data_IF_299666711587
#
_entry.id   IF_299666711587
#
_cell.length_a   1.000
_cell.length_b   1.000
_cell.length_c   1.000
_cell.angle_alpha   90.00
_cell.angle_beta   90.00
_cell.angle_gamma   90.00
#
_symmetry.space_group_name_H-M   'P 1'
#
loop_
_entity.id
_entity.type
_entity.pdbx_description
1 polymer ?
#
# COMPACT_ATOMS: atom_id res chain seq x y z
N UNK A 1 9.04 -48.54 5.52
CA UNK A 1 8.50 -47.29 4.88
C UNK A 1 8.39 -46.74 2.97
N UNK A 2 7.05 -46.81 2.48
CA UNK A 2 6.94 -47.34 1.32
C UNK A 2 7.45 -46.02 0.58
N UNK A 3 8.46 -46.48 -0.24
CA UNK A 3 9.50 -45.72 -1.58
C UNK A 3 8.18 -44.67 -2.20
N UNK A 4 7.01 -45.32 -3.09
CA UNK A 4 5.50 -44.80 -3.05
C UNK A 4 5.45 -43.83 -2.50
N UNK A 5 5.20 -43.49 -1.52
CA UNK A 5 4.53 -42.58 -0.64
C UNK A 5 5.87 -41.04 -0.18
N UNK A 6 6.80 -41.45 -0.87
CA UNK A 6 8.07 -40.45 -1.31
C UNK A 6 8.10 -39.78 -2.78
N UNK A 7 7.49 -40.63 -3.31
CA UNK A 7 7.19 -40.26 -4.73
C UNK A 7 6.53 -39.33 -4.87
N UNK A 8 4.87 -39.75 -4.20
CA UNK A 8 3.82 -38.95 -4.21
C UNK A 8 4.01 -38.05 -3.75
N UNK A 9 4.39 -37.95 -2.32
CA UNK A 9 4.54 -36.40 -1.74
C UNK A 9 5.92 -35.90 -2.19
N UNK A 10 6.81 -36.16 -3.05
CA UNK A 10 7.54 -34.91 -3.83
C UNK A 10 6.68 -34.39 -5.21
N UNK A 11 5.52 -35.12 -5.72
CA UNK A 11 4.81 -34.73 -6.87
C UNK A 11 3.72 -33.29 -6.37
N UNK A 12 3.15 -33.81 -5.41
CA UNK A 12 2.41 -32.48 -4.62
C UNK A 12 2.92 -31.19 -4.55
N UNK A 13 4.19 -31.27 -4.64
CA UNK A 13 5.30 -30.23 -4.14
C UNK A 13 4.97 -29.24 -4.98
N UNK A 14 5.20 -29.78 -6.22
CA UNK A 14 4.99 -28.58 -7.52
C UNK A 14 3.93 -28.35 -7.98
N UNK A 15 2.74 -28.56 -7.42
CA UNK A 15 1.28 -27.87 -7.75
C UNK A 15 1.20 -26.46 -7.86
N UNK A 16 2.01 -25.82 -6.44
CA UNK A 16 1.49 -24.94 -5.98
C UNK A 16 2.36 -23.40 -6.49
N UNK A 17 1.89 -23.55 -8.28
CA UNK A 17 2.36 -22.33 -8.89
C UNK A 17 0.71 -21.54 -9.28
N UNK A 18 0.81 -20.70 -8.10
CA UNK A 18 -0.12 -19.83 -7.78
C UNK A 18 -0.33 -18.85 -9.01
N UNK A 19 -1.11 -18.40 -10.38
CA UNK A 19 -0.67 -17.84 -11.48
C UNK A 19 -1.15 -16.49 -11.03
N UNK A 20 -0.57 -15.53 -10.52
CA UNK A 20 -1.07 -14.08 -10.38
C UNK A 20 -1.49 -13.38 -11.28
N UNK A 21 -2.92 -13.16 -11.25
CA UNK A 21 -3.51 -12.14 -12.23
C UNK A 21 -2.68 -10.44 -12.42
N UNK A 22 -2.01 -10.06 -13.64
CA UNK A 22 -1.21 -8.85 -13.01
C UNK A 22 -2.54 -7.89 -14.36
N UNK A 23 -3.01 -7.12 -13.43
CA UNK A 23 -4.05 -5.83 -13.96
C UNK A 23 -2.56 -5.30 -14.81
N UNK A 24 -3.31 -4.73 -16.13
CA UNK A 24 -2.98 -4.25 -17.00
C UNK A 24 -3.71 -2.97 -17.51
N UNK A 25 -2.77 -2.13 -18.45
CA UNK A 25 -3.84 -0.90 -18.69
C UNK A 25 -3.37 -0.35 -20.11
N UNK A 26 -4.01 0.33 -21.09
CA UNK A 26 -3.46 1.04 -22.38
C UNK A 26 -4.15 1.67 -22.21
N UNK A 27 -3.71 2.77 -22.89
CA UNK A 27 -4.70 3.96 -23.70
C UNK A 27 -5.61 3.54 -24.77
N UNK A 28 -6.87 4.15 -25.37
CA UNK A 28 -7.58 3.71 -26.46
C UNK A 28 -7.90 4.87 -27.38
N UNK A 29 -6.90 5.41 -26.99
CA UNK A 29 -7.02 7.13 -27.58
C UNK A 29 -6.14 6.46 -29.46
N UNK A 30 -6.39 7.15 -30.10
CA UNK A 30 -5.47 7.27 -31.70
C UNK A 30 -4.51 7.88 -31.76
N UNK A 31 -4.37 8.60 -31.22
CA UNK A 31 -2.79 9.35 -30.64
C UNK A 31 -1.82 8.67 -29.26
N UNK A 32 -1.73 7.63 -29.00
CA UNK A 32 -0.61 6.75 -28.03
C UNK A 32 0.68 6.74 -29.02
N UNK A 33 1.67 6.92 -28.27
CA UNK A 33 3.44 6.56 -28.51
C UNK A 33 3.82 5.81 -27.71
N UNK A 34 4.31 4.69 -28.19
CA UNK A 34 4.94 3.56 -26.84
C UNK A 34 6.09 4.41 -27.04
N UNK A 35 6.54 4.75 -25.59
CA UNK A 35 7.87 5.02 -25.34
C UNK A 35 8.41 4.49 -23.94
N UNK A 36 9.76 3.96 -24.08
CA UNK A 36 10.18 2.85 -22.97
C UNK A 36 9.70 1.89 -22.66
N UNK A 37 8.61 1.03 -23.37
CA UNK A 37 7.59 0.25 -23.33
C UNK A 37 6.71 0.29 -22.95
N UNK A 38 6.08 1.44 -22.79
CA UNK A 38 5.05 1.92 -22.29
C UNK A 38 3.96 2.94 -23.11
N UNK A 39 2.79 2.33 -23.03
CA UNK A 39 1.67 3.22 -24.21
C UNK A 39 1.34 4.61 -23.57
N UNK A 40 1.96 5.69 -23.91
CA UNK A 40 1.29 7.05 -23.66
C UNK A 40 0.45 7.74 -24.30
N UNK A 41 -0.72 8.58 -23.70
CA UNK A 41 -1.70 9.28 -24.29
C UNK A 41 -1.20 10.53 -23.65
N UNK A 42 -1.54 11.73 -24.79
CA UNK A 42 -1.71 13.35 -24.39
C UNK A 42 -2.84 14.35 -24.98
N UNK A 43 -3.33 14.74 -24.02
CA UNK A 43 -4.00 15.60 -24.84
C UNK A 43 -3.62 16.86 -23.81
N UNK A 44 -3.84 18.31 -24.72
CA UNK A 44 -3.60 19.68 -24.12
C UNK A 44 -5.21 20.33 -24.48
N UNK A 45 -5.58 21.35 -23.55
CA UNK A 45 -6.99 22.24 -23.72
C UNK A 45 -6.27 23.32 -22.99
N UNK A 46 -6.15 24.38 -23.45
CA UNK A 46 -5.98 26.18 -22.88
C UNK A 46 -4.91 25.77 -22.04
N UNK A 47 -3.54 25.53 -23.28
CA UNK A 47 -2.50 25.92 -22.44
C UNK A 47 -2.21 24.84 -21.04
N UNK A 48 -2.96 23.69 -21.20
CA UNK A 48 -2.47 22.52 -20.07
C UNK A 48 -2.64 21.36 -21.48
N UNK A 49 -1.30 21.45 -20.92
CA UNK A 49 -0.87 19.58 -21.61
C UNK A 49 -0.99 18.58 -20.68
N UNK A 50 -1.46 17.82 -20.58
CA UNK A 50 -1.05 16.23 -20.05
C UNK A 50 -0.48 14.87 -20.68
N UNK A 51 0.78 14.51 -20.48
CA UNK A 51 1.30 13.44 -20.65
C UNK A 51 0.63 12.48 -19.64
N UNK A 52 0.01 10.78 -19.92
CA UNK A 52 0.03 10.03 -19.24
C UNK A 52 0.04 8.98 -19.59
N UNK A 53 0.60 7.93 -18.77
CA UNK A 53 0.78 6.50 -19.13
C UNK A 53 0.63 5.17 -18.11
N UNK A 54 -0.25 4.47 -17.72
CA UNK A 54 -0.03 3.53 -16.74
C UNK A 54 1.15 2.84 -16.37
N UNK A 55 1.10 2.98 -15.13
CA UNK A 55 3.07 2.74 -14.41
C UNK A 55 2.22 1.04 -13.84
N UNK A 56 1.18 0.41 -13.25
CA UNK A 56 1.33 -0.34 -12.24
C UNK A 56 0.01 -0.44 -11.01
N UNK A 57 0.43 -1.09 -10.46
CA UNK A 57 -0.18 -1.47 -9.18
C UNK A 57 0.81 -1.31 -7.89
N UNK A 58 0.17 0.06 -7.06
CA UNK A 58 0.81 -0.84 -5.75
C UNK A 58 -0.71 -0.20 -4.77
N UNK A 59 -0.58 -1.97 -4.19
CA UNK A 59 -1.78 -2.06 -3.16
C UNK A 59 -2.99 -2.41 -3.79
N UNK A 60 -3.76 -1.55 -3.07
CA UNK A 60 -5.38 -0.95 -3.86
C UNK A 60 -5.30 0.05 -5.06
N UNK A 61 -4.20 0.92 -5.15
CA UNK A 61 -3.81 1.61 -6.25
C UNK A 61 -4.05 1.40 -7.69
N UNK A 62 -3.79 1.86 -8.77
CA UNK A 62 -3.82 1.74 -9.52
C UNK A 62 -2.52 3.25 -10.02
N UNK A 63 -1.71 3.24 -10.50
CA UNK A 63 -0.87 4.21 -10.24
C UNK A 63 -0.27 4.56 -12.23
N UNK A 64 -1.04 5.84 -11.92
CA UNK A 64 -0.80 6.66 -13.23
C UNK A 64 0.53 7.59 -13.23
N UNK A 65 1.70 7.38 -14.23
CA UNK A 65 2.76 8.43 -14.75
C UNK A 65 2.38 9.19 -15.16
N UNK A 66 2.12 10.55 -14.83
CA UNK A 66 1.88 11.62 -15.31
C UNK A 66 2.92 12.86 -15.20
N UNK A 67 2.51 13.36 -16.08
CA UNK A 67 3.50 14.83 -16.36
C UNK A 67 2.36 15.66 -17.00
N UNK A 68 2.13 16.70 -15.98
CA UNK A 68 1.50 18.07 -16.51
C UNK A 68 2.32 19.28 -16.89
N UNK A 69 2.06 20.26 -18.14
CA UNK A 69 3.03 21.06 -18.39
C UNK A 69 1.85 22.17 -18.59
N UNK A 70 2.20 23.22 -17.67
CA UNK A 70 1.86 24.77 -17.76
C UNK A 70 2.02 25.59 -19.32
N UNK A 71 2.25 25.09 -20.11
CA UNK A 71 2.28 26.21 -21.56
C UNK A 71 1.07 27.35 -21.30
N UNK A 72 0.67 27.99 -20.62
CA UNK A 72 -0.26 29.20 -20.06
C UNK A 72 0.97 30.76 -19.98
N UNK A 73 0.24 31.45 -19.84
CA UNK A 73 1.40 32.68 -19.65
C UNK A 73 1.19 33.02 -17.78
N UNK A 74 0.72 32.27 -16.85
CA UNK A 74 -0.19 32.38 -15.96
C UNK A 74 0.46 31.29 -14.73
N UNK A 75 0.27 31.33 -13.99
CA UNK A 75 0.92 30.25 -12.90
C UNK A 75 -0.51 29.16 -12.88
N UNK A 76 -0.16 28.38 -12.25
CA UNK A 76 -1.46 27.12 -12.53
C UNK A 76 -1.13 26.27 -11.11
N UNK A 77 -1.98 26.06 -9.95
CA UNK A 77 -2.44 25.41 -8.96
C UNK A 77 -2.78 24.45 -9.53
N UNK A 78 -2.02 23.05 -8.84
CA UNK A 78 -2.61 21.61 -9.31
C UNK A 78 -2.64 20.89 -7.87
N UNK A 79 -3.44 19.72 -7.87
CA UNK A 79 -3.44 19.02 -6.38
C UNK A 79 -3.44 17.53 -7.29
N UNK A 80 -2.74 16.20 -6.71
CA UNK A 80 -3.60 14.81 -7.28
C UNK A 80 -5.13 14.88 -7.16
N UNK A 81 -5.49 15.67 -6.49
CA UNK A 81 -6.83 15.63 -5.83
C UNK A 81 -7.69 16.23 -7.45
N UNK A 82 -7.19 16.66 -8.47
CA UNK A 82 -7.57 17.04 -9.24
C UNK A 82 -7.62 16.15 -10.26
N UNK A 83 -7.11 15.12 -10.22
CA UNK A 83 -7.46 13.66 -11.11
C UNK A 83 -8.53 12.53 -10.28
N UNK A 84 -8.97 12.50 -11.23
CA UNK A 84 -10.49 11.75 -10.53
C UNK A 84 -10.42 10.08 -11.68
N UNK A 85 -10.52 8.94 -11.44
CA UNK A 85 -11.02 7.65 -12.24
C UNK A 85 -12.52 7.20 -11.89
N UNK A 86 -13.02 7.26 -13.28
CA UNK A 86 -14.22 6.55 -13.40
C UNK A 86 -13.97 5.23 -13.90
N UNK A 87 -14.25 4.24 -13.35
CA UNK A 87 -14.81 2.73 -14.02
C UNK A 87 -15.66 2.52 -14.50
N UNK A 88 -15.64 1.94 -15.69
CA UNK A 88 -16.61 1.86 -16.61
C UNK A 88 -16.63 0.21 -17.18
N UNK A 89 -17.75 -0.29 -17.40
CA UNK A 89 -18.57 -1.58 -17.99
C UNK A 89 -17.92 -1.71 -19.36
N UNK A 90 -17.94 -2.94 -20.12
CA UNK A 90 -17.69 -3.74 -21.17
C UNK A 90 -18.76 -2.32 -22.58
N UNK A 91 -19.70 -1.26 -22.01
CA UNK A 91 -20.80 -0.84 -23.02
C UNK A 91 -20.10 0.71 -22.30
N UNK A 92 -19.02 1.05 -22.03
CA UNK A 92 -18.48 2.21 -21.44
C UNK A 92 -19.69 3.14 -20.52
N UNK A 93 -20.06 2.48 -19.71
CA UNK A 93 -21.09 2.81 -18.63
C UNK A 93 -20.49 3.12 -17.47
N UNK A 94 -20.82 3.84 -16.34
CA UNK A 94 -19.72 3.49 -15.27
C UNK A 94 -21.06 2.92 -14.24
N UNK A 95 -19.45 2.29 -13.73
CA UNK A 95 -20.20 1.01 -12.69
C UNK A 95 -20.65 1.81 -11.79
N UNK A 96 -21.67 0.99 -10.87
CA UNK A 96 -22.18 1.66 -10.02
C UNK A 96 -22.40 0.34 -8.84
N UNK A 97 -22.51 0.67 -7.53
CA UNK A 97 -21.84 -0.59 -6.40
C UNK A 97 -23.42 -1.35 -6.44
N UNK A 98 -22.85 -2.45 -5.60
CA UNK A 98 -24.17 -3.64 -6.22
C UNK A 98 -25.20 -3.49 -5.70
N UNK A 99 -25.09 -2.49 -5.21
CA UNK A 99 -27.08 -2.49 -4.45
C UNK A 99 -27.71 -0.85 -5.38
N UNK A 100 -26.61 -0.43 -6.01
CA UNK A 100 -27.48 0.59 -7.51
C UNK A 100 -27.12 1.88 -6.85
N UNK A 101 -27.38 1.94 -5.73
CA UNK A 101 -27.15 3.17 -4.99
C UNK A 101 -26.23 4.52 -5.45
N UNK A 102 -25.04 4.11 -5.80
CA UNK A 102 -23.78 5.28 -5.63
C UNK A 102 -22.86 4.82 -7.12
N UNK A 103 -23.13 5.58 -7.82
CA UNK A 103 -21.74 5.47 -9.07
C UNK A 103 -20.73 5.82 -8.12
N UNK A 104 -19.26 4.50 -8.90
CA UNK A 104 -18.38 4.49 -8.14
C UNK A 104 -17.62 5.69 -9.19
N UNK A 105 -16.87 6.42 -8.15
CA UNK A 105 -15.56 7.77 -8.49
C UNK A 105 -14.96 7.96 -7.72
N UNK A 106 -13.41 8.03 -8.09
CA UNK A 106 -12.44 8.02 -6.92
C UNK A 106 -11.33 8.90 -7.83
N UNK A 107 -11.40 9.88 -6.34
CA UNK A 107 -10.37 10.98 -6.86
C UNK A 107 -9.05 10.36 -6.31
N UNK A 108 -8.15 10.93 -6.91
CA UNK A 108 -6.49 10.90 -6.65
C UNK A 108 -6.01 10.86 -5.17
N UNK A 109 -5.36 10.00 -4.61
CA UNK A 109 -4.95 10.24 -2.99
C UNK A 109 -3.78 11.34 -2.81
N UNK A 110 -3.87 12.48 -2.26
CA UNK A 110 -2.87 13.71 -1.61
C UNK A 110 -1.49 12.79 -0.76
N UNK A 111 -0.52 12.78 -1.16
CA UNK A 111 0.47 12.16 -0.89
C UNK A 111 0.98 12.46 0.59
N UNK A 112 0.62 13.92 0.72
CA UNK A 112 0.77 14.12 2.31
C UNK A 112 -0.22 13.60 3.31
N UNK A 113 -1.38 13.35 2.79
CA UNK A 113 -2.38 12.43 3.61
C UNK A 113 -1.64 11.33 3.98
N UNK A 114 -1.93 10.67 2.99
CA UNK A 114 -0.99 8.95 3.66
C UNK A 114 0.43 9.14 4.08
N UNK A 115 1.28 10.17 3.41
CA UNK A 115 2.46 10.27 4.43
C UNK A 115 2.09 10.58 6.26
N UNK A 116 1.07 11.52 6.40
CA UNK A 116 0.74 11.85 7.57
C UNK A 116 0.44 10.17 8.38
N UNK A 117 -0.42 9.38 8.07
CA UNK A 117 -0.95 8.10 8.25
C UNK A 117 0.26 7.08 8.66
N UNK A 118 1.35 7.12 7.87
CA UNK A 118 2.56 6.14 8.05
C UNK A 118 3.42 7.09 8.46
N UNK A 119 3.30 8.30 8.99
CA UNK A 119 3.91 8.71 10.64
C UNK A 119 3.43 8.19 11.70
N UNK A 120 1.79 8.12 11.65
CA UNK A 120 1.18 7.81 12.80
C UNK A 120 1.34 6.70 13.40
N UNK A 121 1.64 5.91 11.96
CA UNK A 121 1.61 4.58 12.51
C UNK A 121 3.15 3.74 13.09
N UNK A 122 4.40 4.44 12.25
CA UNK A 122 5.41 3.87 12.65
C UNK A 122 5.47 4.70 14.45
N UNK A 123 4.23 5.54 14.99
CA UNK A 123 5.27 5.97 16.62
C UNK A 123 4.20 5.35 17.11
N UNK A 124 3.15 5.01 16.91
CA UNK A 124 2.29 3.78 17.19
C UNK A 124 3.05 2.91 17.69
N UNK A 125 3.70 2.33 16.63
CA UNK A 125 4.23 0.23 16.50
C UNK A 125 5.71 0.68 17.78
N UNK A 126 6.16 2.42 17.40
CA UNK A 126 7.97 2.93 18.65
C UNK A 126 7.31 2.57 19.78
N UNK A 127 5.93 3.13 20.32
CA UNK A 127 4.86 3.57 21.29
C UNK A 127 4.84 1.73 21.73
N UNK A 128 4.38 1.17 21.27
CA UNK A 128 3.73 -0.66 21.53
C UNK A 128 5.16 -0.99 21.50
N UNK A 129 6.32 -1.40 21.55
CA UNK A 129 7.75 -1.52 21.53
C UNK A 129 8.33 -0.98 23.07
N UNK A 130 8.32 0.03 22.79
CA UNK A 130 8.80 0.95 23.80
C UNK A 130 7.71 0.33 25.17
N UNK A 131 6.44 0.30 25.34
CA UNK A 131 5.93 0.09 26.23
C UNK A 131 5.83 -1.71 27.08
N UNK A 132 6.06 -2.75 25.64
CA UNK A 132 6.34 -3.92 25.90
C UNK A 132 7.98 -4.41 26.34
N UNK A 133 8.58 -3.43 26.22
CA UNK A 133 10.08 -3.22 27.01
C UNK A 133 9.71 -3.18 28.36
N UNK A 134 9.20 -2.03 28.65
CA UNK A 134 8.96 -1.41 30.19
C UNK A 134 8.43 -2.61 31.14
N UNK A 135 7.20 -3.12 30.36
CA UNK A 135 6.08 -4.02 31.08
C UNK A 135 6.92 -5.20 31.17
N UNK A 136 8.05 -5.73 30.18
CA UNK A 136 8.27 -7.20 30.25
C UNK A 136 9.74 -7.25 31.38
N UNK A 137 9.87 -5.50 31.43
CA UNK A 137 11.19 -5.82 32.42
C UNK A 137 10.36 -5.73 34.08
N UNK A 138 9.42 -5.08 34.35
CA UNK A 138 8.61 -4.76 35.34
C UNK A 138 8.21 -6.47 35.50
N UNK A 139 7.74 -7.08 34.89
CA UNK A 139 7.47 -8.08 35.03
C UNK A 139 8.33 -9.68 35.32
N UNK A 140 9.85 -9.55 34.70
CA UNK A 140 11.03 -9.69 34.89
C UNK A 140 11.56 -9.65 36.53
N UNK A 141 11.26 -8.17 36.85
CA UNK A 141 11.99 -7.68 38.14
C UNK A 141 10.96 -8.68 38.86
N UNK A 142 9.49 -8.36 38.72
CA UNK A 142 8.50 -8.53 39.46
C UNK A 142 8.49 -10.29 39.77
N UNK A 143 9.15 -10.90 38.87
CA UNK A 143 8.78 -13.25 38.69
C UNK A 143 10.24 -13.13 39.73
N UNK A 144 11.28 -11.96 39.61
CA UNK A 144 12.61 -12.78 40.64
C UNK A 144 11.79 -12.63 42.12
N UNK A 145 11.31 -11.12 41.79
CA UNK A 145 11.37 -10.88 43.49
C UNK A 145 10.31 -11.50 44.14
N UNK A 146 9.09 -12.29 42.85
CA UNK A 146 8.02 -13.30 43.81
C UNK A 146 8.91 -14.78 43.69
N UNK A 147 9.80 -15.15 43.07
CA UNK A 147 11.18 -16.19 43.27
C UNK A 147 11.82 -16.01 44.96
N UNK A 148 12.66 -15.20 44.96
CA UNK A 148 12.74 -14.63 46.21
C UNK A 148 12.09 -14.61 47.59
N UNK A 149 10.59 -14.10 47.28
CA UNK A 149 10.11 -13.97 48.41
C UNK A 149 8.93 -15.51 48.71
N UNK A 150 9.10 -16.29 47.85
CA UNK A 150 8.91 -17.58 47.95
C UNK A 150 9.65 -18.80 48.62
N UNK A 151 10.79 -18.62 48.37
CA UNK A 151 11.63 -19.06 49.03
C UNK A 151 11.79 -19.21 50.66
N UNK A 152 11.22 -18.14 51.68
CA UNK A 152 11.27 -17.73 53.04
C UNK A 152 10.02 -18.43 53.23
N UNK A 153 8.71 -18.81 53.28
CA UNK A 153 7.85 -19.35 54.04
C UNK A 153 7.56 -21.10 53.24
N UNK A 154 8.02 -22.46 53.14
CA UNK A 154 7.88 -23.45 53.47
C UNK A 154 7.07 -24.22 53.61
N UNK A 155 6.16 -24.80 52.33
CA UNK A 155 5.80 -26.41 52.04
C UNK A 155 6.57 -26.68 50.86
N UNK A 156 6.74 -28.18 50.61
CA UNK A 156 7.62 -27.95 49.78
C UNK A 156 6.85 -28.12 48.58
N UNK A 157 5.33 -28.46 48.09
CA UNK A 157 4.64 -28.33 47.24
C UNK A 157 4.19 -27.47 46.87
N UNK A 158 4.15 -26.47 47.36
CA UNK A 158 4.29 -24.92 47.06
C UNK A 158 5.26 -24.17 46.01
N UNK A 159 6.68 -24.61 46.68
CA UNK A 159 7.74 -24.35 46.51
C UNK A 159 7.97 -24.89 44.84
N UNK A 160 7.55 -26.42 44.33
CA UNK A 160 7.68 -26.73 43.35
C UNK A 160 6.55 -25.99 42.19
N UNK A 161 5.46 -25.58 42.66
CA UNK A 161 4.49 -24.97 41.97
C UNK A 161 4.95 -23.73 41.59
N UNK A 162 5.30 -22.99 42.42
CA UNK A 162 6.16 -21.23 41.92
C UNK A 162 7.29 -21.47 41.25
N UNK A 163 8.28 -22.37 41.24
CA UNK A 163 9.35 -22.68 39.98
C UNK A 163 8.77 -23.00 39.02
N UNK A 164 8.07 -23.61 38.67
CA UNK A 164 7.40 -24.43 37.39
C UNK A 164 6.77 -22.96 36.76
N UNK A 165 5.52 -22.14 37.38
CA UNK A 165 5.68 -20.85 37.23
C UNK A 165 6.60 -19.24 36.47
N UNK A 166 7.48 -19.46 37.51
CA UNK A 166 9.14 -18.75 37.35
C UNK A 166 9.26 -18.98 35.91
N UNK A 167 9.98 -20.15 35.75
CA UNK A 167 10.76 -20.78 34.91
C UNK A 167 9.98 -20.85 33.62
N UNK A 168 8.87 -21.04 33.36
CA UNK A 168 7.36 -21.25 32.46
C UNK A 168 7.35 -19.61 31.93
N UNK A 169 7.30 -18.74 32.99
CA UNK A 169 6.97 -17.13 32.90
C UNK A 169 8.36 -16.33 32.26
N UNK A 170 9.85 -16.98 32.57
CA UNK A 170 10.67 -16.58 31.70
C UNK A 170 10.97 -17.17 30.26
N UNK A 171 10.67 -18.33 30.22
CA UNK A 171 10.67 -18.75 28.47
C UNK A 171 9.62 -18.16 27.99
N UNK A 172 8.10 -17.85 28.29
CA UNK A 172 7.20 -17.61 27.25
C UNK A 172 7.65 -15.95 27.59
N UNK A 173 8.31 -14.81 28.29
CA UNK A 173 8.35 -13.54 28.44
C UNK A 173 9.96 -13.34 27.35
N UNK A 174 10.94 -14.39 27.48
CA UNK A 174 12.06 -14.48 26.26
C UNK A 174 11.20 -14.71 25.01
N UNK A 175 10.43 -15.65 24.49
CA UNK A 175 9.77 -16.05 23.25
C UNK A 175 8.82 -14.65 23.21
N UNK A 176 8.12 -14.34 23.67
CA UNK A 176 7.26 -13.39 22.94
C UNK A 176 8.04 -11.77 22.84
N UNK A 177 9.25 -11.29 23.87
CA UNK A 177 10.17 -10.68 23.20
C UNK A 177 10.99 -10.89 21.83
N UNK A 178 11.32 -11.94 21.55
CA UNK A 178 11.44 -12.01 20.03
C UNK A 178 10.85 -11.99 18.74
N UNK A 179 9.20 -12.85 19.11
CA UNK A 179 8.61 -13.02 18.44
C UNK A 179 8.02 -11.34 18.32
N UNK A 180 7.78 -10.11 19.16
CA UNK A 180 7.13 -8.81 19.04
C UNK A 180 8.43 -7.46 18.76
N UNK A 181 9.72 -8.44 18.68
CA UNK A 181 10.42 -7.59 18.36
C UNK A 181 10.54 -8.30 16.47
N UNK A 182 10.28 -9.59 16.15
CA UNK A 182 10.66 -9.58 15.12
C UNK A 182 9.39 -8.77 13.85
N UNK A 183 8.19 -8.73 14.43
CA UNK A 183 7.36 -8.35 14.40
C UNK A 183 7.11 -6.99 13.68
N UNK A 184 7.71 -5.92 14.84
CA UNK A 184 7.98 -4.60 15.03
C UNK A 184 9.04 -3.85 13.54
N UNK A 185 10.14 -4.99 13.74
CA UNK A 185 11.21 -4.51 12.30
C UNK A 185 10.60 -4.96 11.31
N UNK A 186 9.88 -5.81 10.78
CA UNK A 186 9.07 -6.36 9.61
C UNK A 186 8.13 -5.02 9.58
N UNK A 187 7.40 -4.96 10.55
CA UNK A 187 6.30 -3.92 9.98
C UNK A 187 7.01 -2.12 10.14
N UNK A 188 8.27 -1.92 10.45
CA UNK A 188 8.51 -0.64 10.33
C UNK A 188 9.13 -0.80 9.43
N UNK A 189 9.87 -1.74 8.42
CA UNK A 189 10.55 -1.63 7.36
C UNK A 189 9.17 -1.51 6.33
N UNK A 190 8.43 -2.63 6.16
CA UNK A 190 7.25 -2.25 5.39
C UNK A 190 6.87 -0.59 5.50
N UNK A 191 6.83 -0.28 6.50
CA UNK A 191 6.26 1.37 7.01
C UNK A 191 6.96 2.36 6.45
N UNK A 192 8.37 1.89 6.64
CA UNK A 192 9.87 3.14 6.01
C UNK A 192 9.75 2.79 4.56
N UNK A 193 9.32 1.60 3.97
CA UNK A 193 9.02 1.86 2.41
C UNK A 193 7.98 2.25 1.63
N UNK A 194 6.88 2.46 2.64
CA UNK A 194 5.79 3.24 2.07
C UNK A 194 6.27 4.23 2.00
N UNK A 195 6.77 5.00 3.46
CA UNK A 195 7.10 6.50 3.09
C UNK A 195 7.54 6.74 2.23
N UNK A 196 8.61 5.68 1.77
CA UNK A 196 9.84 6.12 0.78
C UNK A 196 8.97 6.15 -0.39
N UNK A 197 8.09 5.39 -0.96
CA UNK A 197 7.34 5.78 -1.76
C UNK A 197 6.59 6.97 -2.30
N UNK A 198 5.81 7.16 -1.06
CA UNK A 198 5.13 8.13 -0.69
C UNK A 198 5.71 9.55 -1.17
N UNK A 199 7.12 9.53 -0.69
CA UNK A 199 8.24 10.92 -0.73
C UNK A 199 8.61 10.55 -2.00
N UNK A 200 8.96 10.22 -2.84
CA UNK A 200 9.73 10.15 -4.27
C UNK A 200 8.98 10.10 -5.58
N UNK A 201 7.90 9.63 -5.22
CA UNK A 201 7.54 8.61 -6.39
C UNK A 201 5.84 9.36 -7.03
N UNK A 202 5.71 10.48 -6.28
CA UNK A 202 4.33 10.94 -6.66
C UNK A 202 4.35 12.72 -6.86
N UNK A 203 2.77 12.46 -7.63
CA UNK A 203 2.30 13.85 -8.03
C UNK A 203 2.36 14.78 -6.62
N UNK A 204 2.51 15.87 -6.98
CA UNK A 204 2.43 16.47 -5.21
C UNK A 204 1.62 18.08 -5.65
N UNK A 205 0.87 18.52 -4.89
CA UNK A 205 -0.04 19.63 -5.04
C UNK A 205 1.48 20.62 -4.80
N UNK A 206 1.28 21.52 -5.91
CA UNK A 206 1.95 22.58 -6.04
C UNK A 206 1.52 23.92 -7.07
N UNK A 207 2.00 24.80 -6.93
CA UNK A 207 2.11 25.96 -8.23
C UNK A 207 2.87 26.11 -8.96
N UNK A 208 2.56 25.88 -10.73
CA UNK A 208 3.52 25.77 -11.62
C UNK A 208 3.88 27.08 -12.26
N UNK A 209 5.20 27.41 -12.47
CA UNK A 209 5.31 28.62 -13.19
C UNK A 209 4.75 28.57 -14.57
N UNK A 210 4.47 29.55 -15.24
CA UNK A 210 4.35 29.97 -16.86
C UNK A 210 5.30 29.07 -17.56
N UNK A 211 5.35 28.07 -18.43
CA UNK A 211 6.22 27.10 -19.37
C UNK A 211 7.02 26.22 -18.37
N UNK A 212 6.28 25.73 -17.45
CA UNK A 212 7.01 24.59 -16.66
C UNK A 212 6.07 23.31 -16.62
N UNK A 213 6.66 22.33 -16.47
CA UNK A 213 6.04 21.04 -15.70
C UNK A 213 7.04 20.11 -14.55
N UNK A 214 5.77 19.26 -13.76
CA UNK A 214 6.21 18.75 -13.08
C UNK A 214 5.50 16.77 -13.61
N UNK A 215 6.49 16.25 -13.01
CA UNK A 215 5.88 14.91 -13.20
C UNK A 215 5.47 13.98 -11.85
N UNK A 216 4.63 13.01 -11.96
CA UNK A 216 4.92 12.07 -10.81
C UNK A 216 4.03 11.04 -11.01
N UNK A 217 3.32 10.07 -9.90
CA UNK A 217 2.62 9.47 -9.70
C UNK A 217 1.41 9.30 -9.45
N UNK A 218 0.23 9.28 -9.94
CA UNK A 218 -0.98 9.55 -9.52
C UNK A 218 -2.09 8.68 -9.16
N UNK A 219 -1.93 8.46 -7.72
CA UNK A 219 -2.89 7.27 -7.12
C UNK A 219 -4.10 6.96 -6.89
N UNK A 220 -4.99 6.21 -7.50
CA UNK A 220 -5.95 5.86 -8.11
C UNK A 220 -6.88 5.08 -7.23
N UNK A 221 -7.83 4.59 -6.95
CA UNK A 221 -8.40 3.46 -6.32
C UNK A 221 -8.65 2.43 -7.24
N UNK A 222 -8.22 0.85 -7.99
CA UNK A 222 -8.24 0.22 -8.68
C UNK A 222 -9.65 -0.08 -8.82
N UNK A 223 -10.66 -0.78 -9.39
CA UNK A 223 -11.83 -1.29 -9.53
C UNK A 223 -11.60 -2.44 -10.74
N UNK A 224 -10.82 -3.73 -10.02
CA UNK A 224 -11.32 -4.98 -10.93
C UNK A 224 -12.31 -5.58 -11.41
N UNK A 225 -13.72 -4.87 -11.47
CA UNK A 225 -14.50 -5.19 -12.45
C UNK A 225 -14.34 -4.18 -13.83
N UNK A 226 -13.98 -3.40 -13.65
CA UNK A 226 -13.64 -2.54 -14.89
C UNK A 226 -13.30 -3.11 -15.99
N UNK A 227 -13.43 -2.51 -17.14
CA UNK A 227 -13.40 -2.85 -18.11
C UNK A 227 -12.49 -1.84 -19.24
N UNK A 228 -12.93 -0.94 -18.68
CA UNK A 228 -12.40 0.81 -19.04
C UNK A 228 -12.03 1.62 -17.68
N UNK A 229 -11.37 2.15 -17.81
CA UNK A 229 -11.41 3.45 -16.82
C UNK A 229 -11.48 4.79 -17.30
N UNK A 230 -11.77 5.92 -17.15
CA UNK A 230 -11.82 7.29 -17.74
C UNK A 230 -11.14 7.82 -16.60
N UNK A 231 -9.79 8.49 -16.90
CA UNK A 231 -8.86 9.67 -16.09
C UNK A 231 -9.32 10.55 -16.36
N UNK A 232 -9.42 11.33 -15.54
CA UNK A 232 -10.32 13.07 -15.92
C UNK A 232 -9.17 13.82 -14.88
N UNK A 233 -8.92 14.70 -15.71
CA UNK A 233 -8.02 15.80 -15.24
C UNK A 233 -9.17 17.21 -14.93
N UNK A 234 -9.28 17.85 -13.93
CA UNK A 234 -10.32 19.30 -13.89
C UNK A 234 -10.05 20.01 -12.93
N UNK A 235 -9.61 21.26 -14.08
CA UNK A 235 -9.37 22.50 -13.36
C UNK A 235 -9.62 23.77 -13.58
N UNK A 236 -9.41 24.65 -13.11
CA UNK A 236 -10.71 26.18 -13.22
C UNK A 236 -10.14 26.51 -14.86
N UNK A 237 -9.02 25.74 -15.08
CA UNK A 237 -8.44 26.20 -16.68
C UNK A 237 -9.36 25.24 -17.87
N UNK A 238 -9.06 23.72 -17.60
CA UNK A 238 -9.53 23.08 -18.38
C UNK A 238 -9.99 21.53 -17.42
N UNK A 239 -10.65 20.83 -18.79
CA UNK A 239 -11.21 19.22 -18.43
C UNK A 239 -10.82 18.41 -19.56
N UNK A 240 -10.03 17.61 -19.22
CA UNK A 240 -8.61 16.71 -19.82
C UNK A 240 -9.49 15.55 -19.69
N UNK A 241 -9.41 14.05 -20.79
CA UNK A 241 -9.90 12.81 -19.51
C UNK A 241 -9.52 12.41 -21.17
N UNK A 242 -8.92 11.26 -20.71
CA UNK A 242 -8.50 9.66 -21.24
C UNK A 242 -8.65 8.72 -20.83
N UNK A 243 -9.57 7.84 -22.16
CA UNK A 243 -9.80 6.51 -21.79
C UNK A 243 -8.66 5.36 -21.94
N UNK A 244 -8.85 4.43 -20.96
CA UNK A 244 -8.04 3.20 -20.44
C UNK A 244 -8.82 2.12 -20.58
N UNK A 245 -7.90 0.93 -21.66
CA UNK A 245 -8.88 -0.16 -21.61
C UNK A 245 -7.91 -1.17 -20.34
N UNK A 246 -8.60 -1.73 -19.50
CA UNK A 246 -8.00 -2.65 -18.22
C UNK A 246 -8.49 -4.33 -18.83
N UNK A 247 -7.25 -5.00 -18.44
CA UNK A 247 -7.15 -6.49 -18.74
C UNK A 247 -6.61 -6.90 -17.54
N UNK A 248 -6.48 -8.43 -17.50
CA UNK A 248 -5.62 -9.17 -16.39
C UNK A 248 -4.89 -10.14 -17.61
N UNK A 249 -3.63 -10.03 -17.02
CA UNK A 249 -2.79 -11.09 -17.68
C UNK A 249 -2.54 -12.18 -16.71
N UNK A 250 -2.47 -13.28 -16.95
CA UNK A 250 -1.74 -14.66 -16.04
C UNK A 250 -0.42 -14.29 -16.40
N UNK A 251 0.51 -14.58 -15.18
CA UNK A 251 1.79 -14.86 -14.92
C UNK A 251 1.91 -16.32 -14.45
#
# INVERSE_FOLDING_TARGET
MNKYLIILLSACLFISCSSVNIMKMRPIEQESIVDGGKEIVKQENNGVKIVASYDGRYQKYMVFDVELFNNTDEPLTISPKDFTALPLDINKQQLVSTDGQYAYSYQAIEPEEELGKVREEMNYEETKIKRAKTVNTVLFIGGIIAMIASSSNKTPERAWRTANIGETMVQVAQIKRVVDHEHYYSRMDKLSNEQHTWINENFKATTLAPHTSIRGGVFLEANSQAKFVQLTYTSDKTNLSFLFEQWFEKR
#
